data_IF_170140497086
#
_entry.id   IF_170140497086
#
_cell.length_a   1.000
_cell.length_b   1.000
_cell.length_c   1.000
_cell.angle_alpha   90.00
_cell.angle_beta   90.00
_cell.angle_gamma   90.00
#
_symmetry.space_group_name_H-M   'P 1'
#
loop_
_entity.id
_entity.type
_entity.pdbx_description
1 polymer ?
#
# COMPACT_ATOMS: atom_id res chain seq x y z
N UNK A 1 -7.95 4.02 -19.51
CA UNK A 1 -7.69 5.29 -19.90
C UNK A 1 -8.70 6.19 -19.67
N UNK A 2 -8.65 6.98 -19.03
CA UNK A 2 -9.64 8.12 -18.90
C UNK A 2 -9.96 9.24 -20.10
N UNK A 3 -9.38 9.26 -20.91
CA UNK A 3 -9.27 9.87 -22.22
C UNK A 3 -9.55 8.60 -23.47
N UNK A 4 -9.68 9.76 -24.59
CA UNK A 4 -9.92 8.26 -25.91
C UNK A 4 -8.82 7.53 -26.14
N UNK A 5 -9.21 6.46 -26.10
CA UNK A 5 -8.62 5.52 -26.27
C UNK A 5 -7.66 5.50 -27.91
N UNK A 6 -6.10 5.33 -28.03
CA UNK A 6 -5.28 5.68 -28.67
C UNK A 6 -4.63 4.38 -29.32
N UNK A 7 -4.53 3.10 -28.53
CA UNK A 7 -3.95 1.88 -28.43
C UNK A 7 -4.83 0.52 -28.47
N UNK A 8 -4.39 -0.03 -28.76
CA UNK A 8 -5.45 -1.70 -28.91
C UNK A 8 -5.56 -2.12 -27.51
N UNK A 9 -4.51 -1.83 -26.79
CA UNK A 9 -4.01 -2.66 -25.35
C UNK A 9 -5.05 -1.47 -24.28
N UNK A 10 -5.33 -0.64 -24.79
CA UNK A 10 -5.83 0.69 -23.79
C UNK A 10 -7.66 0.02 -24.00
N UNK A 11 -8.10 0.07 -22.60
CA UNK A 11 -9.55 0.06 -22.25
C UNK A 11 -9.91 1.49 -21.91
N UNK A 12 -11.25 1.52 -22.29
CA UNK A 12 -11.82 3.21 -21.34
C UNK A 12 -12.45 2.62 -20.44
N UNK A 13 -12.09 3.78 -19.16
CA UNK A 13 -12.56 3.64 -17.90
C UNK A 13 -12.45 5.04 -17.06
N UNK A 14 -13.68 4.88 -16.82
CA UNK A 14 -14.05 6.60 -16.10
C UNK A 14 -14.61 6.65 -14.77
N UNK A 15 -14.07 6.24 -13.56
CA UNK A 15 -15.27 5.88 -12.86
C UNK A 15 -15.78 6.99 -11.96
N UNK A 16 -15.36 8.26 -12.37
CA UNK A 16 -16.28 9.58 -11.87
C UNK A 16 -17.94 9.79 -12.59
N UNK A 17 -17.82 9.18 -14.02
CA UNK A 17 -19.10 9.10 -14.52
C UNK A 17 -19.23 7.40 -14.77
N UNK A 18 -18.66 6.85 -14.05
CA UNK A 18 -19.47 5.41 -14.10
C UNK A 18 -19.16 4.67 -15.44
N UNK A 19 -18.17 5.05 -15.83
CA UNK A 19 -18.61 4.52 -17.88
C UNK A 19 -17.16 4.05 -17.86
N UNK A 20 -17.45 2.38 -18.41
CA UNK A 20 -16.35 1.66 -18.98
C UNK A 20 -16.74 1.07 -19.64
N UNK A 21 -15.73 0.21 -21.09
CA UNK A 21 -16.26 -0.20 -22.28
C UNK A 21 -16.59 -1.78 -21.76
N UNK A 22 -17.45 -2.15 -21.62
CA UNK A 22 -18.19 -3.58 -21.29
C UNK A 22 -17.29 -4.65 -22.22
N UNK A 23 -17.40 -4.12 -23.25
CA UNK A 23 -17.02 -5.36 -24.92
C UNK A 23 -15.70 -5.77 -24.50
N UNK A 24 -14.98 -4.68 -24.13
CA UNK A 24 -13.18 -4.98 -23.99
C UNK A 24 -13.17 -5.32 -22.35
N UNK A 25 -14.15 -5.32 -21.18
CA UNK A 25 -14.27 -5.70 -19.81
C UNK A 25 -14.66 -7.51 -19.76
N UNK A 26 -15.53 -7.85 -21.28
CA UNK A 26 -15.18 -9.07 -20.75
C UNK A 26 -14.69 -10.00 -21.96
N UNK A 27 -13.81 -9.56 -22.47
CA UNK A 27 -12.47 -9.88 -23.00
C UNK A 27 -11.40 -10.32 -21.98
N UNK A 28 -11.30 -9.79 -21.00
CA UNK A 28 -10.02 -9.93 -19.74
C UNK A 28 -10.60 -11.32 -18.98
N UNK A 29 -9.08 -12.11 -18.88
CA UNK A 29 -9.10 -12.74 -17.85
C UNK A 29 -9.18 -12.36 -16.68
N UNK A 30 -8.22 -11.22 -16.07
CA UNK A 30 -7.87 -10.89 -14.74
C UNK A 30 -8.08 -9.29 -14.75
N UNK A 31 -8.59 -8.63 -13.65
CA UNK A 31 -8.12 -7.59 -13.46
C UNK A 31 -7.44 -7.07 -12.01
N UNK A 32 -6.32 -6.43 -12.39
CA UNK A 32 -5.35 -5.76 -10.95
C UNK A 32 -6.12 -4.48 -10.98
N UNK A 33 -6.65 -4.18 -9.77
CA UNK A 33 -7.26 -2.79 -9.55
C UNK A 33 -6.41 -1.74 -8.69
N UNK A 34 -4.93 -1.12 -9.70
CA UNK A 34 -3.89 -0.14 -8.68
C UNK A 34 -4.77 1.31 -8.38
N UNK A 35 -5.71 1.66 -9.14
CA UNK A 35 -5.84 3.05 -9.50
C UNK A 35 -6.71 3.86 -8.26
N UNK A 36 -5.48 4.97 -7.47
CA UNK A 36 -6.25 6.13 -6.53
C UNK A 36 -5.08 6.85 -6.23
N UNK A 37 -5.89 8.39 -6.15
CA UNK A 37 -5.26 9.17 -5.71
C UNK A 37 -4.26 9.03 -4.76
N UNK A 38 -2.73 9.64 -5.00
CA UNK A 38 -1.70 9.29 -4.47
C UNK A 38 -1.70 9.69 -2.67
N UNK A 39 -1.77 9.00 -1.51
CA UNK A 39 -2.06 8.71 -0.33
C UNK A 39 -0.39 10.20 0.43
N UNK A 40 0.59 10.02 -0.46
CA UNK A 40 1.64 11.11 -0.16
C UNK A 40 1.53 12.17 -1.27
N UNK A 41 2.54 12.88 -0.67
CA UNK A 41 3.05 14.15 -1.77
C UNK A 41 3.86 13.30 -2.90
N UNK A 42 4.24 13.85 -3.82
CA UNK A 42 4.61 13.56 -5.04
C UNK A 42 6.47 13.70 -4.75
N UNK A 43 6.36 14.55 -4.46
CA UNK A 43 7.59 15.47 -3.47
C UNK A 43 8.04 15.51 -2.58
N UNK A 44 9.51 16.04 -1.80
CA UNK A 44 9.56 16.32 -0.37
C UNK A 44 9.08 17.65 -0.34
N UNK A 45 9.04 18.43 -1.26
CA UNK A 45 8.41 20.30 -0.86
C UNK A 45 6.81 19.59 -0.75
N UNK A 46 5.90 18.85 -1.01
CA UNK A 46 4.70 18.52 -0.79
C UNK A 46 4.41 18.12 0.58
N UNK A 47 5.41 18.06 1.37
CA UNK A 47 5.16 17.70 2.97
C UNK A 47 5.02 19.15 3.37
N UNK A 48 5.77 20.30 3.11
CA UNK A 48 5.61 21.97 3.64
C UNK A 48 4.42 21.95 4.03
N UNK A 49 4.35 23.14 5.10
CA UNK A 49 2.72 23.33 5.44
C UNK A 49 1.75 23.81 4.47
N UNK A 50 2.29 24.96 3.45
CA UNK A 50 1.94 25.48 2.50
C UNK A 50 1.72 25.03 0.85
N UNK A 51 2.06 23.59 0.83
CA UNK A 51 2.28 22.94 -0.41
C UNK A 51 1.40 22.04 -0.69
N UNK A 52 0.00 22.19 -0.10
CA UNK A 52 -1.14 20.79 0.40
C UNK A 52 -0.98 20.48 -0.02
N UNK A 53 0.22 19.14 -0.21
CA UNK A 53 0.18 17.82 0.33
C UNK A 53 -0.39 17.05 0.88
N UNK A 54 -1.17 17.93 2.73
CA UNK A 54 -1.24 17.66 3.60
C UNK A 54 -3.23 16.74 3.04
N UNK A 55 -3.65 15.83 4.20
CA UNK A 55 -4.45 15.67 4.24
C UNK A 55 -6.05 16.86 4.61
N UNK A 56 -6.02 18.08 4.00
CA UNK A 56 -6.82 18.47 3.80
C UNK A 56 -8.23 17.80 3.42
N UNK A 57 -9.59 18.69 3.48
CA UNK A 57 -10.50 18.14 3.06
C UNK A 57 -10.81 17.84 1.68
N UNK A 58 -10.46 18.64 0.98
CA UNK A 58 -9.96 18.11 -0.62
C UNK A 58 -9.53 17.11 -1.05
N UNK A 59 -8.03 16.89 -0.55
CA UNK A 59 -7.23 15.85 -0.86
C UNK A 59 -7.86 14.49 0.03
N UNK A 60 -8.30 14.53 1.00
CA UNK A 60 -9.28 13.41 1.45
C UNK A 60 -10.16 13.15 0.66
N UNK A 61 -11.08 14.05 0.37
CA UNK A 61 -12.06 13.62 -0.63
C UNK A 61 -11.52 12.94 -1.82
N UNK A 62 -10.43 13.76 -2.99
CA UNK A 62 -9.59 12.70 -3.80
C UNK A 62 -8.83 11.40 -3.50
N UNK A 63 -8.75 11.36 -2.56
CA UNK A 63 -8.39 10.31 -2.10
C UNK A 63 -9.68 8.97 -1.86
N UNK A 64 -10.63 9.35 -1.08
CA UNK A 64 -11.43 8.49 -0.93
C UNK A 64 -12.54 8.23 -1.96
N UNK A 65 -12.62 9.10 -2.77
CA UNK A 65 -13.56 9.10 -4.01
C UNK A 65 -12.86 8.41 -5.51
N UNK A 66 -11.59 8.44 -5.46
CA UNK A 66 -10.86 8.50 -6.73
C UNK A 66 -11.04 6.66 -6.54
N UNK A 67 -10.74 6.08 -4.98
CA UNK A 67 -10.86 4.49 -5.15
C UNK A 67 -12.72 3.98 -4.85
N UNK A 68 -13.55 4.47 -4.25
CA UNK A 68 -14.64 4.38 -4.16
C UNK A 68 -15.45 4.53 -5.12
N UNK A 69 -15.32 5.48 -6.24
CA UNK A 69 -15.89 5.39 -7.64
C UNK A 69 -15.23 4.22 -8.62
N UNK A 70 -13.99 3.49 -8.36
CA UNK A 70 -13.48 2.69 -9.28
C UNK A 70 -13.77 1.54 -8.64
N UNK A 71 -14.09 1.22 -7.35
CA UNK A 71 -14.40 -0.22 -6.34
C UNK A 71 -15.68 -0.19 -7.48
N UNK A 72 -16.70 0.82 -7.11
CA UNK A 72 -17.90 0.40 -7.47
C UNK A 72 -18.42 0.88 -9.10
N UNK A 73 -17.68 0.78 -9.69
CA UNK A 73 -17.68 0.90 -11.56
C UNK A 73 -17.46 -0.59 -11.64
N UNK A 74 -16.72 -1.38 -11.12
CA UNK A 74 -16.27 -2.91 -10.83
C UNK A 74 -17.19 -3.15 -10.12
N UNK A 75 -17.41 -3.37 -9.26
CA UNK A 75 -18.44 -4.34 -8.62
C UNK A 75 -20.01 -3.77 -9.80
N UNK A 76 -20.53 -3.03 -10.51
CA UNK A 76 -21.78 -2.50 -11.13
C UNK A 76 -21.39 -3.38 -12.28
N UNK A 77 -20.04 -3.47 -13.12
CA UNK A 77 -19.57 -3.74 -14.63
C UNK A 77 -20.37 -5.57 -14.14
N UNK A 78 -19.30 -5.71 -12.93
CA UNK A 78 -19.47 -7.19 -12.86
C UNK A 78 -20.80 -7.94 -12.88
N UNK A 79 -21.78 -7.21 -12.08
CA UNK A 79 -23.06 -7.09 -11.61
C UNK A 79 -24.37 -7.39 -12.80
N UNK A 80 -23.67 -6.69 -14.29
CA UNK A 80 -24.02 -6.08 -14.97
C UNK A 80 -23.90 -6.77 -16.25
N UNK A 81 -22.55 -8.06 -16.17
CA UNK A 81 -22.25 -8.85 -17.28
C UNK A 81 -22.14 -9.99 -16.96
N UNK A 82 -22.61 -10.79 -18.16
CA UNK A 82 -22.65 -12.39 -18.70
C UNK A 82 -21.17 -13.01 -18.24
N UNK A 83 -20.74 -12.61 -19.16
CA UNK A 83 -19.13 -12.68 -19.42
C UNK A 83 -17.81 -12.09 -18.63
N UNK A 84 -17.26 -12.45 -17.57
CA UNK A 84 -16.64 -11.29 -16.66
C UNK A 84 -15.06 -12.16 -16.37
N UNK A 85 -14.16 -11.57 -15.98
CA UNK A 85 -12.95 -11.93 -15.56
C UNK A 85 -12.73 -12.56 -14.14
N UNK A 86 -12.57 -13.87 -14.43
CA UNK A 86 -12.67 -14.60 -13.37
C UNK A 86 -11.40 -14.57 -11.85
N UNK A 87 -10.49 -13.20 -12.02
CA UNK A 87 -9.57 -13.06 -10.92
C UNK A 87 -9.85 -11.79 -11.07
N UNK A 88 -10.25 -10.53 -9.46
CA UNK A 88 -9.95 -9.58 -9.05
C UNK A 88 -9.00 -9.08 -8.14
N UNK A 89 -8.10 -8.82 -8.69
CA UNK A 89 -7.25 -8.74 -7.41
C UNK A 89 -7.23 -6.82 -7.12
N UNK A 90 -7.54 -6.20 -6.27
CA UNK A 90 -7.69 -4.48 -6.16
C UNK A 90 -6.54 -4.59 -4.83
N UNK A 91 -5.84 -3.27 -4.79
CA UNK A 91 -4.92 -3.15 -3.96
C UNK A 91 -5.62 -2.23 -2.69
N UNK A 92 -5.32 -2.37 -1.47
CA UNK A 92 -6.11 -2.04 -0.17
C UNK A 92 -4.62 -2.02 0.43
N UNK A 93 -4.75 -1.62 1.75
CA UNK A 93 -3.33 -1.16 2.86
C UNK A 93 -3.24 -2.00 3.88
N UNK A 94 -2.19 -2.20 4.61
CA UNK A 94 -2.51 -2.73 5.69
C UNK A 94 -2.61 -2.07 7.59
N UNK A 95 -2.90 -0.36 6.47
CA UNK A 95 -3.45 0.69 7.55
C UNK A 95 -4.93 -0.05 7.90
N UNK A 96 -5.52 -0.54 7.02
CA UNK A 96 -7.42 -1.34 7.64
C UNK A 96 -6.72 -1.86 8.91
N UNK A 97 -5.68 -2.84 9.79
CA UNK A 97 -5.87 -2.71 10.71
C UNK A 97 -5.67 -2.21 11.96
N UNK A 98 -4.98 -0.88 11.42
CA UNK A 98 -5.30 0.51 12.79
C UNK A 98 -3.76 -0.06 13.54
N UNK A 99 -3.84 0.65 14.52
CA UNK A 99 -2.67 0.62 15.58
C UNK A 99 -2.78 -0.37 16.45
N UNK A 100 -2.07 -1.48 16.46
CA UNK A 100 -2.33 -2.74 17.19
C UNK A 100 -0.84 -2.89 18.24
N UNK A 101 0.07 -1.83 18.52
CA UNK A 101 1.13 -2.06 19.14
C UNK A 101 1.98 -2.81 18.55
N UNK A 102 2.45 -3.77 20.10
CA UNK A 102 3.54 -5.34 19.67
C UNK A 102 2.56 -6.71 19.25
N UNK A 103 1.37 -6.23 19.07
CA UNK A 103 0.44 -7.35 18.87
C UNK A 103 0.78 -7.55 17.29
N UNK A 104 0.91 -9.32 17.56
CA UNK A 104 1.46 -10.24 15.79
C UNK A 104 0.13 -9.95 14.93
N UNK A 105 0.11 -9.30 14.06
CA UNK A 105 -1.65 -9.28 13.04
C UNK A 105 -1.05 -10.34 11.78
N UNK A 106 -2.06 -10.74 11.46
CA UNK A 106 -2.25 -11.70 10.06
C UNK A 106 -3.19 -11.38 9.51
N UNK A 107 -3.40 -12.38 8.11
CA UNK A 107 -4.40 -11.87 7.43
C UNK A 107 -6.35 -12.66 8.42
N UNK A 108 -5.86 -13.34 9.51
CA UNK A 108 -7.02 -14.06 9.72
C UNK A 108 -7.61 -12.97 11.19
N UNK A 109 -6.72 -11.74 11.36
CA UNK A 109 -6.91 -10.76 12.29
C UNK A 109 -8.64 -10.62 11.84
N UNK A 110 -9.12 -10.44 12.61
CA UNK A 110 -10.86 -9.52 12.52
C UNK A 110 -10.70 -8.51 13.28
N UNK A 111 -10.31 -8.18 14.39
CA UNK A 111 -10.04 -7.03 15.30
C UNK A 111 -9.60 -5.77 14.18
N UNK A 112 -10.07 -4.78 14.08
CA UNK A 112 -9.56 -3.44 13.26
C UNK A 112 -9.79 -2.15 14.67
N UNK A 113 -8.45 -1.58 14.76
CA UNK A 113 -8.09 -0.61 15.89
C UNK A 113 -9.13 0.93 14.50
N UNK A 114 -10.07 1.33 14.79
CA UNK A 114 -10.40 2.29 13.72
C UNK A 114 -10.30 3.83 14.57
N UNK A 115 -9.93 4.28 13.67
CA UNK A 115 -10.01 5.73 14.16
C UNK A 115 -8.82 6.63 13.18
N UNK A 116 -8.26 6.49 11.74
CA UNK A 116 -7.36 7.28 11.21
C UNK A 116 -8.16 6.85 9.42
N UNK A 117 -8.08 8.13 9.09
CA UNK A 117 -8.14 8.10 7.78
C UNK A 117 -8.08 7.61 6.79
N UNK A 118 -6.62 6.96 6.54
CA UNK A 118 -6.48 6.05 5.45
C UNK A 118 -7.00 4.55 5.84
N UNK A 119 -7.00 4.20 6.91
CA UNK A 119 -7.65 2.74 7.55
C UNK A 119 -9.34 2.81 7.10
N UNK A 120 -10.06 3.86 6.95
CA UNK A 120 -11.18 4.14 6.42
C UNK A 120 -11.32 3.90 4.97
N UNK A 121 -10.25 4.49 4.28
CA UNK A 121 -10.19 4.50 2.84
C UNK A 121 -9.73 3.30 2.48
N UNK A 122 -9.32 2.60 3.40
CA UNK A 122 -9.19 1.26 2.91
C UNK A 122 -9.93 -0.08 2.96
N UNK A 123 -11.07 0.28 4.08
CA UNK A 123 -12.18 -0.83 4.66
C UNK A 123 -12.96 -0.23 3.81
N UNK A 124 -13.61 1.19 3.44
CA UNK A 124 -14.99 1.36 3.14
C UNK A 124 -14.95 1.48 1.20
N UNK A 125 -13.76 2.23 1.01
CA UNK A 125 -13.51 2.89 -0.38
C UNK A 125 -12.90 1.73 -1.21
N UNK A 126 -11.80 1.11 -0.61
CA UNK A 126 -11.47 -0.24 -1.09
C UNK A 126 -12.20 -1.64 -0.96
N UNK A 127 -12.09 -2.35 0.14
CA UNK A 127 -12.32 -3.64 0.19
C UNK A 127 -13.77 -4.12 0.85
N UNK A 128 -14.54 -3.29 1.31
CA UNK A 128 -16.25 -3.40 1.40
C UNK A 128 -16.97 -3.53 0.09
N UNK A 129 -16.70 -2.77 -0.70
CA UNK A 129 -17.46 -2.43 -2.21
C UNK A 129 -17.71 -3.96 -2.52
N UNK A 130 -16.49 -4.17 -2.84
CA UNK A 130 -16.38 -5.80 -3.24
C UNK A 130 -17.18 -7.02 -3.18
N UNK A 131 -17.91 -6.82 -2.24
CA UNK A 131 -18.62 -8.08 -0.70
C UNK A 131 -19.86 -8.02 -2.14
N UNK A 132 -20.27 -6.74 -2.76
CA UNK A 132 -21.55 -6.92 -3.42
C UNK A 132 -20.98 -7.27 -4.83
N UNK A 133 -19.95 -7.75 -5.24
CA UNK A 133 -20.28 -8.74 -6.22
C UNK A 133 -21.28 -9.83 -6.42
N UNK A 134 -22.05 -10.44 -6.71
CA UNK A 134 -22.92 -11.36 -6.91
C UNK A 134 -22.45 -12.82 -7.74
N UNK A 135 -21.29 -12.86 -8.18
CA UNK A 135 -20.88 -13.81 -9.18
C UNK A 135 -19.42 -14.32 -8.10
N UNK A 136 -19.92 -15.56 -7.67
CA UNK A 136 -19.77 -16.70 -6.58
C UNK A 136 -18.23 -17.29 -6.87
N UNK A 137 -18.21 -17.42 -7.96
CA UNK A 137 -16.92 -17.87 -9.23
C UNK A 137 -15.47 -16.69 -9.15
N UNK A 138 -16.51 -15.67 -9.03
CA UNK A 138 -14.79 -14.52 -8.85
C UNK A 138 -13.81 -14.99 -7.87
N UNK A 139 -12.56 -15.02 -7.96
CA UNK A 139 -11.62 -14.88 -7.22
C UNK A 139 -11.22 -13.72 -6.74
N UNK A 140 -11.82 -12.92 -5.36
CA UNK A 140 -11.35 -11.58 -4.81
C UNK A 140 -10.13 -12.24 -4.00
N UNK A 141 -8.78 -10.87 -4.44
CA UNK A 141 -7.92 -10.93 -4.03
C UNK A 141 -7.44 -9.56 -3.26
N UNK A 142 -7.40 -9.29 -2.17
CA UNK A 142 -7.35 -7.36 -1.94
C UNK A 142 -5.89 -7.54 -0.61
N UNK A 143 -5.10 -7.14 -2.14
CA UNK A 143 -4.03 -7.09 -1.62
C UNK A 143 -3.40 -5.98 -0.50
N UNK A 144 -3.51 -5.57 1.00
CA UNK A 144 -3.03 -5.20 1.64
C UNK A 144 -1.54 -4.51 1.60
N UNK A 145 -1.17 -3.49 1.00
CA UNK A 145 0.07 -3.68 1.05
C UNK A 145 0.95 -2.68 2.23
N UNK A 146 2.18 -3.12 2.44
CA UNK A 146 2.41 -2.48 3.51
C UNK A 146 3.51 -0.94 2.71
N UNK A 147 4.74 -0.48 3.87
CA UNK A 147 5.01 0.40 3.24
C UNK A 147 5.90 0.31 2.14
N UNK A 148 5.68 0.63 1.04
CA UNK A 148 6.64 -0.21 -0.10
C UNK A 148 8.03 0.33 -0.24
N UNK A 149 8.91 -0.02 -0.59
CA UNK A 149 10.25 0.48 -1.10
C UNK A 149 10.57 0.26 -1.94
N UNK A 150 11.04 1.51 -2.83
CA UNK A 150 11.02 1.46 -4.71
C UNK A 150 12.12 2.62 -4.56
N UNK A 151 12.91 2.38 -6.03
CA UNK A 151 14.05 3.41 -5.95
C UNK A 151 13.52 4.45 -6.43
N UNK A 152 12.08 5.04 -6.88
CA UNK A 152 11.25 5.78 -7.66
C UNK A 152 10.33 6.44 -6.24
N UNK A 153 10.15 5.92 -5.39
CA UNK A 153 9.54 6.51 -4.32
C UNK A 153 10.48 7.75 -3.41
N UNK A 154 10.03 8.46 -3.24
CA UNK A 154 10.27 9.59 -2.60
C UNK A 154 10.83 9.31 -0.96
N UNK A 155 9.69 8.56 -0.25
CA UNK A 155 10.17 7.75 0.91
C UNK A 155 11.53 7.02 0.88
N UNK A 156 11.49 6.44 -0.03
CA UNK A 156 12.86 5.54 0.02
C UNK A 156 14.50 6.36 -0.22
N UNK A 157 14.11 7.31 -1.12
CA UNK A 157 15.29 8.10 -1.48
C UNK A 157 15.19 9.62 -0.62
N UNK A 158 14.19 9.47 0.23
CA UNK A 158 14.43 10.39 2.09
C UNK A 158 14.97 9.40 2.76
N UNK A 159 15.04 8.27 2.78
CA UNK A 159 15.35 7.36 3.53
C UNK A 159 17.09 6.71 3.39
N UNK A 160 17.12 6.89 2.27
CA UNK A 160 18.70 6.85 1.77
C UNK A 160 19.37 7.76 2.10
N UNK A 161 19.40 8.76 1.69
CA UNK A 161 19.54 10.76 1.49
C UNK A 161 19.79 10.97 3.26
N UNK A 162 18.81 11.05 3.80
CA UNK A 162 19.30 10.82 5.36
C UNK A 162 19.98 10.26 5.92
N UNK A 163 20.28 8.85 5.77
CA UNK A 163 20.95 7.99 5.55
C UNK A 163 22.32 8.23 5.42
N UNK A 164 22.82 8.25 3.98
CA UNK A 164 23.75 8.93 3.46
C UNK A 164 24.51 10.10 4.11
N UNK A 165 23.94 10.82 4.65
CA UNK A 165 24.52 12.37 5.69
C UNK A 165 24.43 11.74 7.10
N UNK A 166 24.37 10.75 7.63
CA UNK A 166 24.45 10.39 8.77
C UNK A 166 23.00 11.46 9.75
N UNK A 167 22.09 11.89 9.21
CA UNK A 167 20.69 12.22 9.49
C UNK A 167 19.74 11.47 10.00
N UNK A 168 19.67 10.07 9.97
CA UNK A 168 19.01 9.14 9.94
C UNK A 168 19.04 8.60 11.69
N UNK A 169 17.92 8.29 12.16
CA UNK A 169 17.62 7.98 13.36
C UNK A 169 15.80 7.40 13.79
N UNK A 170 15.62 7.54 15.06
CA UNK A 170 14.61 7.14 15.59
C UNK A 170 13.18 8.11 15.56
N UNK A 171 12.21 7.66 14.70
CA UNK A 171 11.06 8.98 14.03
C UNK A 171 10.30 8.73 15.44
N UNK A 172 10.06 10.02 16.72
CA UNK A 172 9.29 9.54 17.63
C UNK A 172 10.27 8.89 18.75
N UNK A 173 9.99 7.54 19.21
CA UNK A 173 9.99 6.85 19.88
C UNK A 173 10.78 5.59 19.16
N UNK A 174 10.39 5.39 18.13
CA UNK A 174 10.75 4.47 17.22
C UNK A 174 10.69 2.88 17.58
N UNK A 175 9.58 2.97 18.38
CA UNK A 175 8.97 1.67 18.31
C UNK A 175 8.25 0.50 17.92
N UNK A 176 7.92 1.65 17.07
CA UNK A 176 6.38 1.21 15.95
C UNK A 176 7.06 0.07 15.03
N UNK A 177 6.26 -0.84 15.03
CA UNK A 177 6.57 -1.79 13.95
C UNK A 177 6.52 -1.11 13.08
N UNK A 178 7.30 -1.37 11.34
CA UNK A 178 7.22 -1.16 10.58
C UNK A 178 6.99 -1.98 9.28
N UNK A 179 5.92 -2.63 8.65
CA UNK A 179 5.44 -3.72 7.74
C UNK A 179 5.98 -2.55 6.27
N UNK A 180 7.10 -3.05 5.83
CA UNK A 180 7.60 -2.77 4.85
C UNK A 180 7.96 -3.86 3.77
N UNK A 181 7.53 -3.32 2.59
CA UNK A 181 8.22 -4.52 1.62
C UNK A 181 8.76 -4.01 0.01
N UNK A 182 9.98 -4.73 -0.50
CA UNK A 182 10.31 -3.97 -1.78
C UNK A 182 9.10 -3.93 -2.74
N UNK A 183 9.80 -3.24 -3.81
CA UNK A 183 8.52 -3.50 -4.78
C UNK A 183 8.82 -4.39 -5.65
N UNK A 184 9.81 -4.95 -5.96
CA UNK A 184 9.91 -6.44 -6.41
C UNK A 184 9.02 -7.38 -5.66
N UNK A 185 9.20 -7.18 -4.58
CA UNK A 185 8.17 -8.54 -3.86
C UNK A 185 7.33 -8.03 -3.88
N UNK A 186 6.56 -6.78 -4.13
CA UNK A 186 5.52 -6.55 -4.54
C UNK A 186 4.68 -7.10 -5.98
N UNK A 187 5.42 -7.11 -6.67
CA UNK A 187 5.17 -7.03 -7.99
C UNK A 187 5.23 -8.37 -8.18
N UNK A 188 6.06 -9.69 -7.70
CA UNK A 188 6.05 -11.04 -7.52
C UNK A 188 4.78 -11.05 -6.52
N UNK A 189 4.67 -10.70 -5.70
CA UNK A 189 2.80 -11.01 -4.97
C UNK A 189 2.01 -11.12 -5.63
N UNK A 190 1.80 -10.11 -6.60
CA UNK A 190 0.52 -9.54 -7.70
C UNK A 190 0.86 -10.98 -8.51
N UNK A 191 1.77 -10.81 -9.01
CA UNK A 191 1.40 -12.31 -10.14
C UNK A 191 1.65 -13.80 -9.54
N UNK A 192 2.20 -14.29 -8.55
CA UNK A 192 2.06 -15.36 -7.53
C UNK A 192 0.50 -15.24 -7.47
N UNK A 193 -0.35 -14.38 -6.67
CA UNK A 193 -1.47 -14.50 -6.59
C UNK A 193 -2.65 -14.03 -8.17
N UNK A 194 -2.04 -14.07 -8.89
CA UNK A 194 -2.99 -14.16 -10.28
C UNK A 194 -2.80 -15.90 -10.40
N UNK A 195 -1.27 -16.84 -10.27
CA UNK A 195 -1.32 -17.47 -10.66
C UNK A 195 -1.52 -18.73 -9.62
N UNK A 196 -1.39 -18.37 -8.52
CA UNK A 196 -2.06 -19.07 -7.23
C UNK A 196 -3.58 -19.15 -6.88
N UNK A 197 -4.39 -20.18 -7.46
CA UNK A 197 -5.99 -20.45 -7.69
C UNK A 197 -6.06 -20.62 -6.08
N UNK A 198 -5.11 -21.24 -4.92
CA UNK A 198 -5.34 -21.55 -3.32
C UNK A 198 -5.61 -19.57 -2.87
N UNK A 199 -5.19 -18.64 -3.25
CA UNK A 199 -5.10 -17.22 -2.77
C UNK A 199 -6.13 -16.48 -2.69
N UNK A 200 -7.27 -16.41 -2.21
CA UNK A 200 -8.44 -15.72 -2.09
C UNK A 200 -8.49 -14.88 -0.60
N UNK A 201 -9.32 -13.43 -1.22
CA UNK A 201 -9.92 -12.71 0.28
C UNK A 201 -8.56 -11.78 0.97
N UNK A 202 -8.27 -10.84 1.91
CA UNK A 202 -7.20 -10.35 2.02
C UNK A 202 -5.25 -11.22 2.26
N UNK A 203 -4.80 -10.77 2.00
CA UNK A 203 -3.29 -11.34 1.91
C UNK A 203 -2.49 -10.01 2.18
N UNK A 204 -1.65 -10.36 3.20
CA UNK A 204 -0.77 -9.31 3.44
C UNK A 204 0.65 -9.26 2.40
N UNK A 205 0.55 -7.51 1.94
CA UNK A 205 2.07 -7.44 0.71
C UNK A 205 2.94 -7.16 2.03
N UNK A 206 3.29 -7.96 2.64
CA UNK A 206 4.90 -7.47 3.75
C UNK A 206 5.99 -8.14 3.80
N UNK A 207 7.23 -7.78 4.10
CA UNK A 207 8.28 -8.59 4.83
C UNK A 207 7.75 -9.18 5.42
N UNK A 208 8.72 -10.95 5.43
CA UNK A 208 8.22 -11.59 6.60
C UNK A 208 8.38 -11.50 8.04
N UNK A 209 9.97 -10.92 8.27
CA UNK A 209 10.70 -10.49 9.27
C UNK A 209 10.22 -8.93 9.58
N UNK A 210 8.91 -8.75 10.59
CA UNK A 210 8.27 -7.82 11.02
C UNK A 210 9.76 -6.83 12.11
N UNK A 211 9.97 -5.66 12.46
CA UNK A 211 10.80 -4.90 12.98
C UNK A 211 10.16 -3.59 12.86
N UNK A 212 10.91 -3.24 14.61
CA UNK A 212 10.38 -1.77 14.66
C UNK A 212 11.27 -0.85 13.75
N UNK A 213 10.52 0.56 13.69
CA UNK A 213 11.58 1.98 12.99
C UNK A 213 12.47 1.86 13.33
N UNK A 214 13.05 1.61 14.36
CA UNK A 214 14.65 2.20 15.45
C UNK A 214 15.48 1.38 14.80
N UNK A 215 14.80 -0.08 14.57
CA UNK A 215 15.83 -1.57 13.99
C UNK A 215 15.88 -1.28 12.44
N UNK A 216 14.34 -0.76 11.92
CA UNK A 216 14.40 -0.36 10.17
C UNK A 216 15.56 0.79 10.13
N UNK A 217 15.97 1.47 10.87
CA UNK A 217 16.89 2.54 10.53
C UNK A 217 18.16 2.08 10.88
N UNK A 218 18.23 1.43 11.81
CA UNK A 218 19.50 1.35 12.51
C UNK A 218 20.45 -0.40 11.31
N UNK A 219 19.64 -1.03 10.93
CA UNK A 219 19.99 -1.68 9.69
C UNK A 219 20.26 -1.33 8.64
N UNK A 220 19.45 -0.63 8.65
CA UNK A 220 19.58 0.05 6.86
C UNK A 220 20.94 1.01 6.88
N UNK A 221 21.49 2.06 8.04
CA UNK A 221 22.46 2.57 7.91
C UNK A 221 23.61 2.04 8.02
N UNK A 222 23.61 0.37 8.62
CA UNK A 222 24.76 -0.52 8.93
C UNK A 222 25.15 -0.69 7.64
N UNK A 223 23.94 -0.76 6.81
CA UNK A 223 24.61 -1.55 5.09
C UNK A 223 25.28 -0.16 4.63
N UNK A 224 24.83 1.19 4.83
CA UNK A 224 25.73 1.99 4.35
C UNK A 224 26.85 2.70 5.12
N UNK A 225 27.64 1.41 6.03
CA UNK A 225 28.39 2.25 6.90
C UNK A 225 28.32 3.11 7.69
N UNK A 226 27.18 3.88 8.51
CA UNK A 226 26.54 5.19 8.53
C UNK A 226 26.23 4.82 9.94
N UNK A 227 25.82 5.47 10.93
CA UNK A 227 24.97 5.73 12.45
C UNK A 227 23.68 6.00 12.45
N UNK A 228 22.36 5.75 12.58
CA UNK A 228 21.36 5.72 12.85
C UNK A 228 20.69 6.83 14.16
N UNK A 229 21.45 7.73 14.93
CA UNK A 229 21.56 8.02 15.93
C UNK A 229 20.88 9.52 16.04
N UNK A 230 20.40 10.21 15.10
CA UNK A 230 19.62 11.63 15.06
C UNK A 230 18.28 11.12 15.79
N UNK A 231 17.60 11.90 16.54
CA UNK A 231 15.76 11.24 16.55
C UNK A 231 15.86 12.51 15.77
N UNK A 232 14.20 11.88 15.07
CA UNK A 232 13.24 12.83 14.85
C UNK A 232 12.38 13.35 15.57
N UNK A 233 12.05 14.22 16.82
CA UNK A 233 10.75 14.23 17.71
C UNK A 233 9.50 14.70 16.63
N UNK A 234 8.53 13.32 17.47
CA UNK A 234 7.04 13.18 16.71
C UNK A 234 6.56 14.69 16.94
N UNK A 235 6.39 15.45 17.64
CA UNK A 235 6.07 17.16 17.40
C UNK A 235 6.71 17.37 16.39
N UNK A 236 8.14 17.39 15.61
CA UNK A 236 8.33 18.05 14.55
C UNK A 236 8.06 17.22 13.69
N UNK A 237 7.29 16.12 13.57
CA UNK A 237 7.26 15.56 12.17
C UNK A 237 5.58 16.02 11.90
N UNK A 238 4.77 15.80 12.77
CA UNK A 238 3.40 16.32 13.48
C UNK A 238 3.30 18.33 12.34
N UNK A 239 4.16 18.58 12.80
CA UNK A 239 4.17 20.00 12.37
C UNK A 239 4.53 20.10 10.94
N UNK A 240 5.42 19.35 10.58
CA UNK A 240 6.18 19.12 8.88
C UNK A 240 4.70 18.59 8.28
N UNK A 241 3.92 17.53 8.29
CA UNK A 241 3.23 16.49 7.83
C UNK A 241 1.72 16.97 7.87
N UNK A 242 1.35 17.11 9.14
CA UNK A 242 -0.09 17.00 10.00
C UNK A 242 0.25 15.34 10.72
N UNK A 243 -0.98 15.58 11.57
CA UNK A 243 -0.86 14.64 12.89
C UNK A 243 -1.48 13.20 12.57
N UNK A 244 -2.19 13.40 11.70
CA UNK A 244 -3.17 12.43 10.74
C UNK A 244 -2.02 12.16 9.69
N UNK A 245 -1.67 12.49 8.56
CA UNK A 245 -0.63 11.99 7.97
C UNK A 245 0.29 11.47 8.50
N UNK A 246 1.22 12.12 9.43
CA UNK A 246 2.18 11.35 9.82
C UNK A 246 1.60 10.23 10.46
N UNK A 247 0.66 10.18 11.63
CA UNK A 247 0.53 8.95 12.38
C UNK A 247 -0.20 7.81 11.66
N UNK A 248 -0.23 8.24 10.38
CA UNK A 248 -0.77 6.69 9.09
C UNK A 248 0.50 6.62 8.59
N UNK A 249 1.18 7.26 8.43
CA UNK A 249 2.18 6.45 7.38
C UNK A 249 3.86 6.47 8.36
N UNK A 250 3.40 6.93 9.64
CA UNK A 250 5.09 6.75 10.15
C UNK A 250 5.03 6.00 11.87
N UNK A 251 3.87 6.64 12.34
CA UNK A 251 3.36 5.90 13.75
C UNK A 251 2.36 5.04 14.08
N UNK A 252 1.26 4.79 13.28
CA UNK A 252 0.74 3.53 13.15
C UNK A 252 1.52 2.11 13.64
N UNK A 253 1.85 1.57 14.72
CA UNK A 253 2.79 0.13 14.71
C UNK A 253 1.51 -0.49 14.21
N UNK A 254 2.03 -1.34 13.42
CA UNK A 254 1.73 -2.96 12.85
C UNK A 254 2.75 -4.00 12.46
N UNK A 255 2.36 -4.66 13.54
CA UNK A 255 3.15 -5.94 13.29
C UNK A 255 2.72 -7.04 12.70
N UNK A 256 2.89 -7.03 10.97
CA UNK A 256 2.18 -7.46 10.15
C UNK A 256 3.26 -8.59 10.07
N UNK A 257 2.51 -9.94 9.67
CA UNK A 257 3.04 -10.98 8.96
C UNK A 257 2.38 -11.67 7.69
N UNK A 258 2.90 -11.83 6.49
CA UNK A 258 2.09 -12.40 4.99
C UNK A 258 2.08 -14.21 5.11
N UNK A 259 1.23 -14.58 6.52
CA UNK A 259 0.93 -15.65 6.46
C UNK A 259 0.50 -16.77 5.43
N UNK A 260 -0.21 -16.11 4.12
CA UNK A 260 -0.79 -16.80 3.43
C UNK A 260 0.04 -16.64 2.36
N UNK A 261 0.79 -15.80 1.96
CA UNK A 261 1.94 -15.83 1.28
C UNK A 261 2.91 -17.06 1.39
N UNK A 262 3.43 -17.00 2.80
CA UNK A 262 3.96 -17.96 3.38
C UNK A 262 3.77 -19.48 3.65
N UNK A 263 2.17 -19.35 3.85
CA UNK A 263 1.95 -21.07 3.68
C UNK A 263 1.71 -21.32 2.15
N UNK A 264 1.52 -20.39 1.13
CA UNK A 264 1.45 -21.00 -0.21
C UNK A 264 2.74 -21.18 -0.88
N UNK A 265 3.98 -21.17 -0.13
CA UNK A 265 5.21 -21.16 -0.70
C UNK A 265 5.77 -19.90 -1.64
N UNK A 266 5.55 -18.54 -1.25
CA UNK A 266 5.84 -17.80 -1.66
C UNK A 266 7.49 -16.96 -1.04
N UNK A 267 8.52 -17.39 -2.68
CA UNK A 267 9.98 -17.03 -2.21
C UNK A 267 10.14 -15.42 -2.38
N UNK A 268 10.18 -14.79 -1.35
CA UNK A 268 11.10 -12.99 -0.92
C UNK A 268 12.07 -12.63 -1.79
N UNK A 269 12.44 -11.97 -2.18
CA UNK A 269 13.29 -11.81 -3.05
C UNK A 269 14.73 -10.92 -1.77
N UNK A 270 13.53 -10.30 -1.22
CA UNK A 270 14.39 -9.14 0.32
C UNK A 270 13.62 -9.46 1.09
N UNK A 271 13.80 -10.79 1.65
CA UNK A 271 13.03 -11.03 3.28
C UNK A 271 13.56 -10.42 4.50
N UNK A 272 14.69 -9.60 4.39
CA UNK A 272 14.80 -8.41 5.39
C UNK A 272 15.36 -6.97 4.52
N UNK A 273 15.63 -6.21 5.51
CA UNK A 273 15.76 -4.96 5.25
C UNK A 273 17.23 -4.86 5.02
N UNK A 274 18.40 -5.80 5.62
CA UNK A 274 19.84 -5.49 5.01
C UNK A 274 19.97 -5.60 3.46
N UNK A 275 19.09 -6.57 3.10
CA UNK A 275 19.32 -7.38 1.73
C UNK A 275 18.68 -5.82 0.82
N UNK A 276 17.58 -5.24 1.15
CA UNK A 276 17.00 -4.89 -0.31
C UNK A 276 17.70 -3.39 0.34
N UNK A 277 18.86 -3.04 1.20
CA UNK A 277 19.56 -1.59 1.14
C UNK A 277 20.91 -1.81 0.78
N UNK A 278 21.31 -3.34 0.12
CA UNK A 278 22.47 -3.47 -0.35
C UNK A 278 22.09 -3.07 -2.00
N UNK A 279 21.06 -3.88 -2.20
CA UNK A 279 20.53 -3.50 -3.42
C UNK A 279 20.16 -2.01 -4.17
N UNK A 280 20.11 -0.57 -2.90
CA UNK A 280 19.95 0.10 -3.01
C UNK A 280 21.15 0.86 -3.00
N UNK A 281 22.31 0.38 -2.23
CA UNK A 281 23.72 0.91 -2.65
C UNK A 281 24.54 0.78 -3.33
N UNK A 282 24.59 -0.63 -3.89
CA UNK A 282 25.21 -1.26 -5.12
C UNK A 282 24.96 -0.35 -6.33
N UNK A 283 24.34 0.53 -6.23
CA UNK A 283 23.56 1.14 -7.37
C UNK A 283 24.06 2.58 -7.36
#
# INVERSE_FOLDING_TARGET
VRRDVKAENEIFWSPSKQEIDIEKFQTLDAIIHLAGESLAPKDIFGFLPLSGGRWNKEKKSRIYWSRKWGSDLFVKTYNESDIYPKIFITASGTTIYGDHGDEVITESTTKFNRGTFDQLVAEEAWESPLSAIKHKDVRIVKARNGFILGKGNIATQLITLTTKLNLSGPLGKGDQYWSWISIEDVVNAYKFCLENKNISGPVNFVSPVPITQKEFSNRFAKVFKKFSIIPAPQIAINLLMGSELAHGLIFCSLRIIPEKLLKEGFSFEYPIIEDYAKALKDE
#
